data_IF_147826329413
#
_entry.id   IF_147826329413
#
_cell.length_a   1.000
_cell.length_b   1.000
_cell.length_c   1.000
_cell.angle_alpha   90.00
_cell.angle_beta   90.00
_cell.angle_gamma   90.00
#
_symmetry.space_group_name_H-M   'P 1'
#
loop_
_entity.id
_entity.type
_entity.pdbx_description
1 polymer ?
#
# COMPACT_ATOMS: atom_id res chain seq x y z
N UNK A 1 -4.58 4.92 -7.46
CA UNK A 1 -4.88 3.05 -7.40
C UNK A 1 -5.44 2.62 -8.64
N UNK A 2 -6.95 3.56 -8.60
CA UNK A 2 -7.45 2.77 -9.64
C UNK A 2 -7.23 3.12 -10.88
N UNK A 3 -6.61 4.24 -11.11
CA UNK A 3 -5.86 4.60 -12.16
C UNK A 3 -4.63 3.76 -13.29
N UNK A 4 -3.45 3.37 -12.23
CA UNK A 4 -2.48 2.07 -12.18
C UNK A 4 -3.46 1.01 -12.56
N UNK A 5 -4.49 0.90 -11.80
CA UNK A 5 -5.29 -0.63 -12.35
C UNK A 5 -5.93 -0.84 -14.10
N UNK A 6 -6.22 0.46 -13.85
CA UNK A 6 -6.65 0.78 -15.43
C UNK A 6 -5.79 0.43 -16.49
N UNK A 7 -4.60 1.41 -16.15
CA UNK A 7 -3.70 1.69 -17.60
C UNK A 7 -2.75 0.17 -17.48
N UNK A 8 -2.69 -0.51 -16.35
CA UNK A 8 -2.10 -1.90 -16.67
C UNK A 8 -2.71 -2.95 -15.53
N UNK A 9 -3.25 -4.26 -15.95
CA UNK A 9 -4.43 -5.14 -15.73
C UNK A 9 -3.42 -6.36 -14.85
N UNK A 10 -2.21 -6.12 -14.77
CA UNK A 10 -1.06 -6.95 -13.93
C UNK A 10 -1.07 -6.64 -12.63
N UNK A 11 -1.72 -5.11 -12.70
CA UNK A 11 -1.73 -4.35 -10.93
C UNK A 11 -3.33 -5.03 -10.58
N UNK A 12 -4.28 -5.40 -11.03
CA UNK A 12 -6.05 -6.10 -11.10
C UNK A 12 -5.89 -7.28 -10.17
N UNK A 13 -4.87 -8.08 -10.03
CA UNK A 13 -4.09 -9.31 -9.34
C UNK A 13 -3.63 -9.44 -7.83
N UNK A 14 -2.93 -7.97 -7.29
CA UNK A 14 -2.44 -7.22 -6.28
C UNK A 14 -3.27 -7.68 -5.14
N UNK A 15 -3.56 -8.04 -4.24
CA UNK A 15 -4.33 -8.38 -3.21
C UNK A 15 -4.03 -6.72 -2.20
N UNK A 16 -5.28 -5.93 -1.81
CA UNK A 16 -4.80 -4.76 -1.47
C UNK A 16 -5.42 -5.09 -0.32
N UNK A 17 -5.25 -5.13 1.14
CA UNK A 17 -5.85 -5.09 1.92
C UNK A 17 -5.27 -3.37 2.81
N UNK A 18 -6.96 -2.89 2.91
CA UNK A 18 -7.08 -1.46 3.29
C UNK A 18 -7.60 -1.71 5.47
N UNK A 19 -6.00 -1.08 5.88
CA UNK A 19 -5.74 -1.11 7.41
C UNK A 19 -6.29 0.23 7.84
N UNK A 20 -7.90 0.42 8.22
CA UNK A 20 -8.02 1.63 8.71
C UNK A 20 -7.62 1.98 10.17
N UNK A 21 -6.68 2.62 10.98
CA UNK A 21 -6.32 2.34 12.29
C UNK A 21 -7.22 2.69 13.31
N UNK A 22 -8.43 3.45 12.70
CA UNK A 22 -9.64 4.16 14.08
C UNK A 22 -10.36 2.95 13.92
N UNK A 23 -10.95 2.37 13.32
CA UNK A 23 -11.35 1.09 12.88
C UNK A 23 -10.36 -0.47 13.47
N UNK A 24 -9.71 -0.62 13.08
CA UNK A 24 -8.65 -1.70 13.24
C UNK A 24 -7.57 -1.55 13.73
N UNK A 25 -7.34 -0.91 15.35
CA UNK A 25 -6.46 -0.80 15.94
C UNK A 25 -5.50 -2.11 16.51
N UNK A 26 -5.91 -3.31 16.66
CA UNK A 26 -5.39 -4.20 16.66
C UNK A 26 -4.43 -4.43 15.84
N UNK A 27 -4.70 -4.24 14.79
CA UNK A 27 -4.08 -4.96 13.39
C UNK A 27 -2.89 -3.86 13.02
N UNK A 28 -3.58 -2.36 13.30
CA UNK A 28 -2.47 -1.59 13.35
C UNK A 28 -1.18 -1.19 13.86
N UNK A 29 -1.44 -1.24 15.50
CA UNK A 29 -0.55 -1.48 16.00
C UNK A 29 0.51 -3.42 15.67
N UNK A 30 0.60 -3.64 14.86
CA UNK A 30 1.12 -4.59 14.62
C UNK A 30 2.39 -4.44 13.54
N UNK A 31 1.85 -3.16 12.79
CA UNK A 31 2.59 -2.70 11.24
C UNK A 31 3.35 -1.08 12.74
N UNK A 32 5.15 -1.30 11.73
CA UNK A 32 5.92 0.00 12.63
C UNK A 32 5.73 1.39 11.37
N UNK A 33 4.90 2.00 11.84
CA UNK A 33 4.54 3.62 10.99
C UNK A 33 4.45 4.72 11.59
N UNK A 34 4.49 5.42 11.33
CA UNK A 34 4.41 7.18 11.99
C UNK A 34 3.66 8.37 11.45
N UNK A 35 3.17 8.07 10.15
CA UNK A 35 2.75 8.96 9.43
C UNK A 35 1.60 8.06 8.46
N UNK A 36 0.52 8.50 8.49
CA UNK A 36 -0.81 8.16 7.38
C UNK A 36 -0.17 8.78 6.23
N UNK A 37 -0.77 8.54 5.00
CA UNK A 37 -0.80 6.81 4.70
C UNK A 37 0.63 6.57 4.33
N UNK A 38 0.81 4.98 4.61
CA UNK A 38 1.61 3.82 4.65
C UNK A 38 1.41 2.64 3.89
N UNK A 39 2.50 2.42 3.27
CA UNK A 39 1.84 1.49 2.55
C UNK A 39 3.67 0.10 2.69
N UNK A 40 2.58 -0.97 2.86
CA UNK A 40 3.50 -2.05 3.05
C UNK A 40 3.43 -3.41 1.41
N UNK A 41 4.50 -3.88 1.78
CA UNK A 41 4.19 -5.10 0.79
C UNK A 41 4.90 -6.62 1.45
N UNK A 42 4.06 -7.55 1.74
CA UNK A 42 3.84 -8.36 2.81
C UNK A 42 4.35 -7.32 4.01
N UNK A 43 5.52 -7.97 5.00
CA UNK A 43 6.02 -7.25 5.98
C UNK A 43 7.31 -5.99 6.03
N UNK A 44 7.00 -5.65 4.67
CA UNK A 44 8.52 -4.69 4.32
C UNK A 44 7.94 -3.31 4.02
N UNK A 45 7.94 -2.23 4.90
CA UNK A 45 7.20 -0.84 4.59
C UNK A 45 8.36 -0.04 3.14
N UNK A 46 7.44 0.24 2.41
CA UNK A 46 7.68 0.34 0.84
C UNK A 46 7.91 2.17 0.65
N UNK A 47 6.59 3.00 1.72
CA UNK A 47 6.12 4.34 1.80
C UNK A 47 5.80 4.88 2.50
N UNK A 48 5.90 5.65 3.02
CA UNK A 48 5.13 6.62 4.24
C UNK A 48 4.96 7.86 4.03
N UNK A 49 3.98 8.29 4.55
CA UNK A 49 3.34 10.38 4.29
C UNK A 49 2.40 10.10 2.49
N UNK A 50 2.71 11.47 2.55
CA UNK A 50 2.18 11.86 1.43
C UNK A 50 2.48 11.00 0.02
N UNK A 51 1.38 10.40 -0.68
CA UNK A 51 1.90 9.53 -1.93
C UNK A 51 1.73 9.84 -3.38
N UNK A 52 2.28 10.03 -4.04
CA UNK A 52 2.57 10.53 -5.58
C UNK A 52 2.08 9.32 -6.40
N UNK A 53 1.68 9.36 -7.87
CA UNK A 53 1.25 8.18 -8.55
C UNK A 53 2.18 7.45 -8.84
N UNK A 54 4.06 7.88 -8.73
CA UNK A 54 5.03 6.79 -8.88
C UNK A 54 5.51 6.10 -8.12
N UNK A 55 5.06 6.67 -6.50
CA UNK A 55 5.48 6.15 -5.22
C UNK A 55 4.50 5.05 -5.27
N UNK A 56 2.82 5.24 -5.38
CA UNK A 56 1.78 4.18 -5.94
C UNK A 56 2.10 3.20 -6.46
N UNK A 57 3.06 3.38 -8.00
CA UNK A 57 3.13 2.48 -9.05
C UNK A 57 4.31 1.43 -8.73
N UNK A 58 5.57 2.18 -7.76
CA UNK A 58 6.50 1.50 -7.26
C UNK A 58 5.77 0.32 -6.49
N UNK A 59 4.65 0.51 -5.19
CA UNK A 59 4.21 -0.20 -4.54
C UNK A 59 3.70 -1.03 -5.42
N UNK A 60 3.22 -1.19 -6.11
CA UNK A 60 3.03 -2.11 -7.28
C UNK A 60 3.58 -2.85 -7.80
N UNK A 61 4.88 -2.35 -8.24
CA UNK A 61 6.26 -2.93 -8.90
C UNK A 61 6.31 -3.59 -8.11
N UNK A 62 6.59 -3.36 -6.69
CA UNK A 62 7.82 -4.35 -5.64
C UNK A 62 6.39 -5.56 -5.20
N UNK A 63 5.15 -5.29 -4.99
CA UNK A 63 4.12 -6.36 -5.00
C UNK A 63 4.03 -7.49 -5.71
N UNK A 64 4.94 -7.16 -7.10
CA UNK A 64 4.75 -8.24 -8.32
C UNK A 64 6.43 -9.47 -8.44
N UNK A 65 6.99 -8.67 -7.76
CA UNK A 65 8.38 -9.63 -7.16
C UNK A 65 8.21 -11.02 -6.61
#
# INVERSE_FOLDING_TARGET
MKELRTEDPKYTDVDIKIIDEERQPEIAKKYNYYYVPTYFVGDTKIHEGVPTKEIVKKVFDDSLK
#
